data_IF_853527851207
#
_entry.id   IF_853527851207
#
_cell.length_a   1.000
_cell.length_b   1.000
_cell.length_c   1.000
_cell.angle_alpha   90.00
_cell.angle_beta   90.00
_cell.angle_gamma   90.00
#
_symmetry.space_group_name_H-M   'P 1'
#
loop_
_entity.id
_entity.type
_entity.pdbx_description
1 polymer ?
#
# COMPACT_ATOMS: atom_id res chain seq x y z
N UNK A 1 1.80 -4.52 13.53
CA UNK A 1 1.71 -4.04 12.14
C UNK A 1 2.34 -5.37 10.74
N UNK A 2 1.37 -5.73 10.54
CA UNK A 2 1.69 -6.69 9.62
C UNK A 2 1.56 -6.71 8.02
N UNK A 3 2.73 -6.61 7.19
CA UNK A 3 3.36 -6.55 6.11
C UNK A 3 2.42 -8.06 5.21
N UNK A 4 1.47 -7.60 4.26
CA UNK A 4 1.01 -8.13 3.45
C UNK A 4 2.03 -8.53 2.07
N UNK A 5 1.80 -9.68 2.09
CA UNK A 5 2.30 -10.49 0.23
C UNK A 5 1.61 -9.68 -0.84
N UNK A 6 1.55 -9.48 -2.03
CA UNK A 6 1.13 -9.56 -3.30
C UNK A 6 -0.42 -9.77 -3.04
N UNK A 7 -1.18 -9.10 -3.40
CA UNK A 7 -2.47 -9.28 -2.71
C UNK A 7 -3.50 -8.74 -3.73
N UNK A 8 -3.82 -9.38 -5.02
CA UNK A 8 -4.90 -9.14 -5.76
C UNK A 8 -6.00 -8.04 -5.50
N UNK A 9 -6.76 -8.17 -4.76
CA UNK A 9 -7.73 -7.42 -4.27
C UNK A 9 -7.45 -6.18 -3.83
N UNK A 10 -5.90 -6.21 -3.34
CA UNK A 10 -5.64 -4.90 -2.64
C UNK A 10 -4.79 -3.71 -3.51
N UNK A 11 -4.36 -5.01 -4.86
CA UNK A 11 -3.65 -4.07 -6.42
C UNK A 11 -5.04 -3.51 -7.25
N UNK A 12 -6.27 -4.31 -7.48
CA UNK A 12 -7.24 -3.80 -7.78
C UNK A 12 -7.87 -2.14 -7.56
N UNK A 13 -7.68 -2.90 -5.80
CA UNK A 13 -8.68 -1.41 -5.39
C UNK A 13 -7.78 0.00 -5.75
N UNK A 14 -6.48 -0.45 -5.47
CA UNK A 14 -4.91 0.74 -5.45
C UNK A 14 -5.39 1.08 -7.13
N UNK A 15 -5.44 0.23 -8.16
CA UNK A 15 -5.41 0.62 -9.40
C UNK A 15 -6.59 1.84 -9.39
N UNK A 16 -8.07 1.27 -8.96
CA UNK A 16 -8.95 1.92 -9.26
C UNK A 16 -9.26 3.26 -8.38
N UNK A 17 -7.85 3.65 -7.71
CA UNK A 17 -7.79 4.94 -6.36
C UNK A 17 -6.38 5.77 -7.17
N UNK A 18 -5.89 5.42 -8.08
CA UNK A 18 -4.47 6.05 -8.67
C UNK A 18 -5.37 7.15 -9.93
N UNK A 19 -5.16 7.92 -9.74
CA UNK A 19 -5.78 9.19 -10.81
C UNK A 19 -4.36 9.30 -12.07
N UNK A 20 -4.77 9.19 -13.48
CA UNK A 20 -3.73 9.64 -14.53
C UNK A 20 -4.43 11.01 -14.45
N UNK A 21 -3.28 11.93 -14.74
CA UNK A 21 -3.71 13.00 -15.06
C UNK A 21 -2.35 13.34 -16.39
N UNK A 22 -2.82 14.97 -17.27
CA UNK A 22 -1.65 14.76 -17.80
C UNK A 22 -0.82 16.05 -17.72
N UNK A 23 -0.88 16.49 -15.96
CA UNK A 23 0.23 17.30 -15.62
C UNK A 23 0.98 16.30 -14.24
N UNK A 24 0.76 14.98 -14.90
CA UNK A 24 1.36 14.38 -13.90
C UNK A 24 3.50 13.98 -14.34
N UNK A 25 4.30 14.85 -13.57
CA UNK A 25 5.38 14.38 -13.57
C UNK A 25 6.06 13.01 -14.46
N UNK A 26 6.06 12.21 -15.63
CA UNK A 26 6.61 11.08 -15.82
C UNK A 26 8.63 10.60 -15.64
N UNK A 27 9.11 11.78 -15.69
CA UNK A 27 10.58 12.14 -15.73
C UNK A 27 11.04 11.45 -14.20
N UNK A 28 10.14 11.43 -13.19
CA UNK A 28 10.25 11.32 -11.42
C UNK A 28 9.54 9.71 -11.31
N UNK A 29 10.04 9.41 -10.72
CA UNK A 29 9.44 7.84 -9.28
C UNK A 29 8.64 8.97 -8.47
N UNK A 30 7.18 7.94 -8.68
CA UNK A 30 5.93 8.30 -8.27
C UNK A 30 5.71 7.70 -7.06
N UNK A 31 4.94 8.09 -5.33
CA UNK A 31 4.36 7.14 -4.65
C UNK A 31 3.28 7.84 -4.42
N UNK A 32 2.22 7.28 -4.57
CA UNK A 32 0.95 7.20 -3.57
C UNK A 32 0.39 6.25 -2.59
N UNK A 33 -0.10 6.94 -1.93
CA UNK A 33 -0.48 6.35 -0.02
C UNK A 33 -1.76 6.49 -0.17
N UNK A 34 -2.67 4.87 0.00
CA UNK A 34 -4.21 4.94 0.20
C UNK A 34 -4.25 4.26 1.73
N UNK A 35 -5.37 4.12 1.75
CA UNK A 35 -5.78 3.41 2.53
C UNK A 35 -7.15 2.95 2.16
N UNK A 36 -7.23 1.48 2.53
CA UNK A 36 -8.64 0.75 2.26
C UNK A 36 -8.77 -0.18 3.41
N UNK A 37 -10.05 -0.83 3.69
CA UNK A 37 -10.37 -2.06 4.12
C UNK A 37 -9.94 -3.36 3.73
N UNK A 38 -9.62 -4.15 4.53
CA UNK A 38 -8.80 -5.30 4.32
C UNK A 38 -9.29 -6.62 5.45
N UNK A 39 -10.10 -7.48 4.85
CA UNK A 39 -10.25 -8.63 5.30
C UNK A 39 -9.99 -10.05 5.01
N UNK A 40 -9.22 -10.82 5.47
CA UNK A 40 -9.11 -12.32 5.16
C UNK A 40 -10.12 -13.06 6.20
N UNK A 41 -10.85 -14.32 5.48
CA UNK A 41 -11.82 -15.36 6.06
C UNK A 41 -11.66 -15.60 7.57
N UNK A 42 -10.01 -15.59 8.31
CA UNK A 42 -9.96 -15.96 9.28
C UNK A 42 -10.12 -14.85 10.24
N UNK A 43 -10.28 -12.98 9.79
CA UNK A 43 -10.43 -12.54 11.04
C UNK A 43 -11.85 -12.17 11.15
N UNK A 44 -12.17 -11.77 12.17
CA UNK A 44 -13.72 -11.82 12.87
C UNK A 44 -14.11 -10.70 12.43
N UNK A 45 -13.34 -9.28 12.14
CA UNK A 45 -13.49 -8.33 12.21
C UNK A 45 -12.64 -7.47 10.69
N UNK A 46 -13.09 -6.47 9.64
CA UNK A 46 -12.42 -5.91 8.85
C UNK A 46 -11.27 -5.03 9.68
N UNK A 47 -9.94 -4.48 9.21
CA UNK A 47 -8.78 -3.95 9.09
C UNK A 47 -8.58 -3.15 7.87
N UNK A 48 -7.62 -2.36 8.24
CA UNK A 48 -7.42 -0.68 7.87
C UNK A 48 -5.82 -1.51 6.96
N UNK A 49 -5.67 -1.58 6.43
CA UNK A 49 -4.74 -1.57 5.63
C UNK A 49 -4.15 -0.31 4.40
N UNK A 50 -2.74 0.31 4.79
CA UNK A 50 -2.33 0.82 4.78
C UNK A 50 -1.57 0.21 3.16
N UNK A 51 -1.71 1.46 1.88
CA UNK A 51 -1.17 1.15 0.78
C UNK A 51 -0.28 2.19 0.14
N UNK A 52 0.92 1.36 -0.88
CA UNK A 52 2.10 2.04 -1.47
C UNK A 52 1.95 2.09 -2.58
N UNK A 53 1.66 2.66 -3.69
CA UNK A 53 1.69 2.68 -5.00
C UNK A 53 2.96 3.13 -5.68
N UNK A 54 3.41 2.50 -6.27
CA UNK A 54 4.59 3.13 -6.71
C UNK A 54 4.90 2.98 -8.67
N UNK A 55 5.15 4.24 -8.87
CA UNK A 55 5.75 4.29 -10.55
C UNK A 55 6.59 4.73 -10.51
N UNK A 56 7.52 4.36 -11.15
CA UNK A 56 8.81 4.74 -11.65
C UNK A 56 9.13 5.50 -13.13
N UNK A 57 10.06 6.41 -12.47
CA UNK A 57 10.70 7.55 -14.13
C UNK A 57 10.32 6.91 -15.48
N UNK A 58 9.79 7.27 -16.07
CA UNK A 58 10.13 7.04 -17.39
C UNK A 58 8.59 5.75 -17.65
N UNK A 59 7.62 5.71 -16.85
CA UNK A 59 6.96 4.36 -16.40
C UNK A 59 5.54 5.39 -16.46
N UNK A 60 4.73 4.57 -17.20
CA UNK A 60 3.13 4.96 -17.67
C UNK A 60 2.51 4.36 -16.30
N UNK A 61 2.16 3.22 -15.48
CA UNK A 61 1.67 2.74 -14.90
C UNK A 61 2.34 2.29 -13.47
N UNK A 62 1.73 2.58 -12.44
CA UNK A 62 1.58 2.17 -11.04
C UNK A 62 1.95 0.36 -11.15
N UNK A 63 3.01 -0.09 -11.07
CA UNK A 63 3.88 -1.42 -11.15
C UNK A 63 4.05 -1.94 -9.39
N UNK A 64 4.57 -1.50 -8.49
CA UNK A 64 4.86 -1.99 -7.69
C UNK A 64 3.96 -1.48 -5.90
N UNK A 65 3.47 -2.44 -5.75
CA UNK A 65 2.49 -2.14 -4.34
C UNK A 65 3.05 -2.78 -3.51
N UNK A 66 3.03 -1.72 -1.98
CA UNK A 66 3.52 -2.77 -0.62
C UNK A 66 2.05 -2.57 -0.23
N UNK A 67 2.16 -3.02 0.99
CA UNK A 67 1.04 -3.47 1.80
C UNK A 67 0.97 -3.44 3.35
N UNK A 68 0.49 -3.03 4.13
CA UNK A 68 0.69 -3.25 5.55
C UNK A 68 -0.60 -2.79 6.02
N UNK A 69 -0.92 -3.92 6.86
CA UNK A 69 -2.05 -3.81 8.05
C UNK A 69 -1.70 -3.45 9.38
N UNK A 70 -2.78 -2.20 9.71
CA UNK A 70 -2.65 -1.23 10.98
C UNK A 70 -3.49 -1.38 11.93
N UNK A 71 -2.81 -1.85 13.03
CA UNK A 71 -3.71 -1.75 13.91
C UNK A 71 -4.12 -0.97 14.55
N UNK A 72 -4.02 0.57 13.88
CA UNK A 72 -4.09 1.98 14.70
C UNK A 72 -4.52 2.65 13.35
N UNK A 73 -6.06 2.92 13.19
CA UNK A 73 -6.65 3.40 11.97
C UNK A 73 -6.63 5.22 11.84
N UNK A 74 -5.72 5.94 13.20
CA UNK A 74 -5.15 7.28 13.28
C UNK A 74 -3.96 7.48 12.50
N UNK A 75 -2.72 6.50 11.92
CA UNK A 75 -1.89 6.42 11.35
C UNK A 75 -2.46 6.56 9.84
N UNK A 76 -1.26 7.83 9.63
CA UNK A 76 -1.06 8.10 7.67
C UNK A 76 -0.74 6.73 7.21
N UNK A 77 -0.89 6.19 5.93
CA UNK A 77 -0.10 5.05 4.99
C UNK A 77 1.39 5.66 5.06
N UNK A 78 1.20 7.40 4.52
CA UNK A 78 3.25 7.19 4.56
C UNK A 78 3.86 7.23 6.19
N UNK A 79 2.97 7.51 7.07
CA UNK A 79 3.77 7.52 8.49
C UNK A 79 3.91 6.26 8.66
N UNK A 80 3.18 5.32 8.33
CA UNK A 80 3.24 3.74 8.27
C UNK A 80 4.73 2.84 7.79
N UNK A 81 5.15 3.71 6.01
CA UNK A 81 5.91 3.41 5.30
C UNK A 81 6.97 3.96 6.04
N UNK A 82 7.35 5.25 6.40
CA UNK A 82 8.31 5.60 7.03
C UNK A 82 8.66 4.96 8.11
N UNK A 83 7.84 4.67 9.71
CA UNK A 83 8.37 3.36 10.22
C UNK A 83 8.79 2.22 9.60
N UNK A 84 8.06 1.72 8.99
CA UNK A 84 9.12 0.17 8.71
C UNK A 84 10.18 0.77 7.62
N UNK A 85 10.72 1.65 7.09
CA UNK A 85 11.98 2.08 6.70
C UNK A 85 12.67 2.14 7.68
N UNK A 86 12.75 3.16 9.41
CA UNK A 86 13.26 3.72 10.19
C UNK A 86 13.64 2.08 10.87
N UNK A 87 12.29 1.41 11.09
CA UNK A 87 12.51 0.67 12.37
C UNK A 87 12.74 -0.74 12.09
N UNK A 88 13.14 -1.07 10.65
CA UNK A 88 13.69 -2.18 10.13
C UNK A 88 12.82 -3.68 10.73
N UNK A 89 11.49 -3.37 10.88
CA UNK A 89 10.47 -4.04 12.01
C UNK A 89 10.36 -5.23 10.73
N UNK A 90 10.54 -6.29 11.21
CA UNK A 90 10.81 -7.94 11.06
C UNK A 90 9.02 -8.47 11.02
N UNK A 91 8.34 -8.44 10.29
CA UNK A 91 7.59 -9.53 9.14
C UNK A 91 6.93 -10.62 10.18
N UNK A 92 5.87 -10.48 10.52
CA UNK A 92 4.52 -11.12 10.68
C UNK A 92 4.28 -10.98 8.89
N UNK A 93 4.52 -12.12 7.85
CA UNK A 93 3.80 -12.37 7.04
C UNK A 93 3.10 -13.44 6.72
N UNK A 94 1.96 -13.18 6.88
CA UNK A 94 0.24 -13.61 6.13
C UNK A 94 0.43 -14.52 5.15
N UNK A 95 1.25 -15.30 4.98
CA UNK A 95 0.80 -16.06 3.58
C UNK A 95 -0.34 -16.80 3.66
N UNK A 96 -1.33 -16.81 2.24
CA UNK A 96 -2.36 -16.78 2.22
C UNK A 96 -1.93 -16.87 0.58
#
# INVERSE_FOLDING_TARGET
>A
MIKLKNNAHLIDQAQHKVQYTNANDYTKTEHRYFKSFYQVNTWTRPRIAAIKATRKASTLLFYKFQFAVIGFANLSPQTVFQLQQKQGIWRISLKK
#
